data_IF_129964760990
#
_entry.id   IF_129964760990
#
_cell.length_a   1.000
_cell.length_b   1.000
_cell.length_c   1.000
_cell.angle_alpha   90.00
_cell.angle_beta   90.00
_cell.angle_gamma   90.00
#
_symmetry.space_group_name_H-M   'P 1'
#
loop_
_entity.id
_entity.type
_entity.pdbx_description
1 polymer ?
#
# COMPACT_ATOMS: atom_id res chain seq x y z
N UNK A 1 8.91 61.42 34.34
CA UNK A 1 9.84 60.13 33.73
C UNK A 1 8.39 58.81 33.56
N UNK A 2 8.01 59.41 32.17
CA UNK A 2 6.57 58.43 31.93
C UNK A 2 6.70 58.43 30.82
N UNK A 3 7.68 58.21 29.81
CA UNK A 3 7.31 57.91 28.43
C UNK A 3 7.94 56.78 28.16
N UNK A 4 8.76 55.68 29.00
CA UNK A 4 9.39 54.73 28.75
C UNK A 4 8.40 53.30 28.66
N UNK A 5 7.37 53.47 29.26
CA UNK A 5 6.57 52.27 30.14
C UNK A 5 5.69 51.57 28.68
N UNK A 6 5.12 52.77 27.88
CA UNK A 6 4.21 52.64 26.71
C UNK A 6 5.08 51.75 25.79
N UNK A 7 6.29 52.69 25.27
CA UNK A 7 7.21 52.01 23.89
C UNK A 7 7.66 50.17 24.54
N UNK A 8 7.94 50.10 25.57
CA UNK A 8 8.43 48.43 26.26
C UNK A 8 6.93 47.41 25.52
N UNK A 9 5.72 48.17 26.17
CA UNK A 9 4.65 47.43 26.11
C UNK A 9 4.20 47.09 24.48
N UNK A 10 4.16 48.17 23.47
CA UNK A 10 3.71 47.82 22.43
C UNK A 10 5.04 47.26 21.15
N UNK A 11 6.37 47.19 22.31
CA UNK A 11 7.33 46.09 21.35
C UNK A 11 6.99 45.07 22.07
N UNK A 12 6.32 44.39 22.90
CA UNK A 12 6.50 43.28 23.65
C UNK A 12 5.05 43.01 22.80
N UNK A 13 3.51 43.78 22.85
CA UNK A 13 2.42 43.14 21.49
C UNK A 13 3.04 43.21 20.22
N UNK A 14 3.97 43.68 20.27
CA UNK A 14 4.91 42.70 18.45
C UNK A 14 4.90 42.28 18.39
N UNK A 15 6.31 41.41 19.24
CA UNK A 15 6.53 40.10 19.44
C UNK A 15 5.84 39.27 19.89
N UNK A 16 4.93 39.55 20.47
CA UNK A 16 3.51 38.55 20.61
C UNK A 16 2.88 38.35 19.48
N UNK A 17 2.37 39.15 19.05
CA UNK A 17 1.92 39.19 17.42
C UNK A 17 2.45 38.82 16.58
N UNK A 18 3.98 39.08 16.05
CA UNK A 18 4.50 38.29 15.18
C UNK A 18 4.81 37.08 15.85
N UNK A 19 4.91 36.60 17.01
CA UNK A 19 5.05 34.69 17.36
C UNK A 19 3.72 34.38 17.27
N UNK A 20 2.76 34.71 16.90
CA UNK A 20 1.31 34.13 17.19
C UNK A 20 0.89 34.08 15.51
N UNK A 21 1.54 34.59 14.42
CA UNK A 21 1.67 34.69 13.20
C UNK A 21 2.61 34.02 12.50
N UNK A 22 4.04 33.72 12.97
CA UNK A 22 4.70 32.55 13.07
C UNK A 22 4.35 31.28 13.20
N UNK A 23 3.67 31.50 14.26
CA UNK A 23 3.16 29.88 14.74
C UNK A 23 1.74 29.75 13.81
N UNK A 24 1.31 30.72 13.83
CA UNK A 24 -0.45 30.23 12.86
C UNK A 24 0.80 30.01 11.32
N UNK A 25 1.44 30.91 11.02
CA UNK A 25 1.79 30.56 9.11
C UNK A 25 2.63 28.60 9.48
N UNK A 26 3.28 28.27 10.81
CA UNK A 26 3.58 27.33 10.94
C UNK A 26 3.02 25.95 10.79
N UNK A 27 1.59 26.26 11.21
CA UNK A 27 0.21 25.36 11.40
C UNK A 27 -0.42 25.05 9.67
N UNK A 28 -0.31 25.71 8.69
CA UNK A 28 -1.01 25.37 7.54
C UNK A 28 -0.42 24.91 6.43
N UNK A 29 0.55 23.54 6.85
CA UNK A 29 0.54 23.00 5.55
C UNK A 29 -0.16 23.02 4.36
N UNK A 30 -0.21 23.27 3.28
CA UNK A 30 -1.10 23.62 2.37
C UNK A 30 -0.84 22.00 1.58
N UNK A 31 -2.69 21.57 1.37
CA UNK A 31 -2.66 19.67 0.70
C UNK A 31 -2.40 20.41 -0.64
N UNK A 32 -1.60 19.46 -1.23
CA UNK A 32 -1.56 19.90 -2.82
C UNK A 32 -2.66 19.44 -3.37
N UNK A 33 -3.29 19.68 -4.41
CA UNK A 33 -4.32 19.63 -5.54
C UNK A 33 -4.67 17.95 -4.94
N UNK A 34 -3.24 17.37 -5.71
CA UNK A 34 -3.43 15.73 -5.90
C UNK A 34 -2.77 15.01 -4.40
N UNK A 35 -2.80 15.50 -3.45
CA UNK A 35 -2.71 15.11 -2.15
C UNK A 35 -0.82 14.85 -1.62
N UNK A 36 -0.16 14.78 -3.41
CA UNK A 36 1.02 14.86 -3.49
C UNK A 36 1.00 13.04 -3.71
N UNK A 37 0.39 12.83 -3.95
CA UNK A 37 -0.08 11.32 -4.47
C UNK A 37 0.86 10.90 -5.79
N UNK A 38 0.96 11.61 -6.82
CA UNK A 38 1.80 11.38 -7.81
C UNK A 38 2.91 11.90 -7.95
N UNK A 39 4.27 11.31 -8.72
CA UNK A 39 5.29 12.08 -8.79
C UNK A 39 5.37 12.01 -10.69
N UNK A 40 4.32 11.94 -10.85
CA UNK A 40 4.11 12.40 -12.43
C UNK A 40 3.45 11.61 -13.10
N UNK A 41 2.80 12.37 -13.96
CA UNK A 41 1.20 12.36 -14.55
C UNK A 41 1.74 11.74 -15.92
N UNK A 42 0.59 10.97 -16.42
CA UNK A 42 0.61 10.41 -17.90
C UNK A 42 -0.70 10.26 -18.21
N UNK A 43 -0.78 9.38 -19.40
CA UNK A 43 -2.16 8.95 -19.88
C UNK A 43 -1.91 7.91 -20.98
N UNK A 44 -2.04 6.72 -20.61
CA UNK A 44 -1.98 5.31 -21.43
C UNK A 44 -3.42 5.46 -21.84
N UNK A 45 -3.81 5.47 -22.90
CA UNK A 45 -5.31 5.00 -23.22
C UNK A 45 -5.22 4.09 -23.55
N UNK A 46 -7.00 3.07 -23.16
CA UNK A 46 -6.87 2.06 -23.85
C UNK A 46 -7.27 1.90 -24.94
N UNK A 47 -7.51 0.42 -25.70
CA UNK A 47 -7.60 0.28 -27.14
C UNK A 47 -9.51 0.50 -27.73
N UNK A 48 -9.65 1.18 -28.64
CA UNK A 48 -10.69 1.12 -29.13
C UNK A 48 -12.26 0.36 -28.70
N UNK A 49 -12.93 1.01 -28.24
CA UNK A 49 -14.17 -0.02 -27.80
C UNK A 49 -14.59 -1.36 -28.51
N UNK A 50 -15.00 -2.72 -28.27
CA UNK A 50 -15.55 -3.46 -29.62
C UNK A 50 -16.67 -3.14 -30.13
N UNK A 51 -16.83 -3.23 -31.12
CA UNK A 51 -18.12 -2.29 -31.98
C UNK A 51 -18.86 -3.73 -31.53
N UNK A 52 -20.40 -3.12 -31.70
CA UNK A 52 -21.17 -4.67 -31.43
C UNK A 52 -21.52 -5.23 -32.01
N UNK A 53 -22.05 -6.41 -31.92
CA UNK A 53 -22.90 -6.87 -30.61
C UNK A 53 -21.51 -7.34 -30.04
N UNK A 54 -20.08 -6.91 -30.12
CA UNK A 54 -19.53 -7.54 -28.64
C UNK A 54 -19.65 -6.80 -27.56
N UNK A 55 -19.44 -7.50 -26.40
CA UNK A 55 -19.20 -6.72 -24.76
C UNK A 55 -17.68 -5.67 -24.86
N UNK A 56 -18.57 -4.63 -23.99
CA UNK A 56 -17.46 -4.00 -23.96
C UNK A 56 -16.37 -4.37 -23.04
N UNK A 57 -15.24 -3.73 -23.08
CA UNK A 57 -14.03 -4.00 -22.33
C UNK A 57 -14.32 -4.16 -20.57
N UNK A 58 -13.79 -5.20 -19.99
CA UNK A 58 -14.17 -4.99 -18.24
C UNK A 58 -14.03 -3.83 -17.62
N UNK A 59 -13.18 -3.11 -18.06
CA UNK A 59 -12.83 -2.35 -17.22
C UNK A 59 -13.03 -0.28 -17.72
N UNK A 60 -13.54 -0.76 -19.51
CA UNK A 60 -14.27 0.96 -19.48
C UNK A 60 -14.50 1.79 -18.72
N UNK A 61 -13.89 3.01 -19.38
CA UNK A 61 -14.28 3.93 -18.13
C UNK A 61 -13.82 4.29 -16.87
N UNK A 62 -12.73 3.39 -16.44
CA UNK A 62 -11.83 3.28 -15.26
C UNK A 62 -10.39 4.11 -15.31
N UNK A 63 -10.04 4.75 -14.44
CA UNK A 63 -8.77 5.63 -14.54
C UNK A 63 -8.08 4.68 -13.36
N UNK A 64 -7.19 4.27 -13.74
CA UNK A 64 -5.69 4.32 -12.96
C UNK A 64 -4.74 5.04 -12.61
N UNK A 65 -4.07 4.29 -11.49
CA UNK A 65 -2.46 5.01 -11.28
C UNK A 65 -1.84 3.78 -10.93
N UNK A 66 -0.18 3.34 -10.73
CA UNK A 66 0.67 2.56 -10.75
C UNK A 66 1.99 3.60 -9.43
N UNK A 67 2.30 2.62 -8.58
CA UNK A 67 2.98 2.51 -8.05
C UNK A 67 4.54 3.12 -8.49
N UNK A 68 5.32 3.88 -8.40
CA UNK A 68 7.04 4.20 -9.48
C UNK A 68 7.92 2.92 -9.01
N UNK A 69 7.27 1.50 -8.93
CA UNK A 69 8.00 0.31 -9.36
C UNK A 69 7.62 -0.36 -10.88
N UNK A 70 6.54 0.05 -11.22
CA UNK A 70 6.21 -0.71 -12.76
C UNK A 70 6.55 0.20 -13.68
N UNK A 71 7.09 -0.82 -14.61
CA UNK A 71 7.73 -0.16 -16.00
C UNK A 71 6.89 0.28 -17.38
N UNK A 72 6.66 1.31 -17.42
CA UNK A 72 6.03 1.97 -18.25
C UNK A 72 7.15 2.36 -19.79
N UNK A 73 6.84 1.87 -20.96
CA UNK A 73 7.45 1.82 -22.40
C UNK A 73 8.30 3.48 -22.39
N UNK A 74 8.81 3.68 -22.46
CA UNK A 74 9.65 5.19 -22.63
C UNK A 74 9.25 5.93 -21.13
N UNK A 75 9.25 5.81 -20.23
CA UNK A 75 9.73 6.37 -18.69
C UNK A 75 10.31 5.68 -18.22
N UNK A 76 11.24 6.43 -17.65
CA UNK A 76 12.40 5.63 -16.65
C UNK A 76 11.35 5.33 -14.98
N UNK A 77 11.57 4.34 -15.00
CA UNK A 77 11.05 3.27 -13.60
C UNK A 77 11.60 4.13 -12.12
N UNK A 78 10.98 5.25 -11.16
CA UNK A 78 12.41 5.71 -10.36
C UNK A 78 12.51 5.09 -8.99
N UNK A 79 12.15 4.09 -8.75
CA UNK A 79 11.82 3.54 -7.42
C UNK A 79 11.51 4.41 -6.23
N UNK A 80 11.23 5.55 -6.25
CA UNK A 80 10.68 6.19 -5.12
C UNK A 80 12.66 7.04 -4.75
N UNK A 81 13.42 6.87 -5.47
CA UNK A 81 14.42 7.66 -5.59
C UNK A 81 15.33 8.18 -6.65
N UNK A 82 15.52 9.81 -6.58
CA UNK A 82 15.65 10.64 -8.06
C UNK A 82 17.08 9.93 -8.77
N UNK A 83 17.97 9.62 -7.96
CA UNK A 83 19.47 9.14 -8.42
C UNK A 83 19.24 7.80 -8.65
N UNK A 84 18.52 6.78 -8.64
CA UNK A 84 18.09 5.64 -9.19
C UNK A 84 17.41 6.13 -10.56
N UNK A 85 16.35 6.98 -10.67
CA UNK A 85 15.91 7.49 -11.86
C UNK A 85 17.03 8.20 -12.84
N UNK A 86 18.19 8.99 -12.70
CA UNK A 86 19.25 9.54 -13.46
C UNK A 86 20.26 8.27 -13.85
N UNK A 87 20.16 7.11 -13.08
CA UNK A 87 21.18 5.78 -13.28
C UNK A 87 20.56 5.04 -14.20
N UNK A 88 19.41 5.16 -14.73
CA UNK A 88 18.63 3.96 -15.18
C UNK A 88 17.89 4.31 -16.23
N UNK A 89 17.77 3.92 -18.04
CA UNK A 89 17.42 4.27 -18.72
C UNK A 89 15.52 4.08 -19.07
N UNK A 90 15.22 4.84 -19.90
CA UNK A 90 13.71 4.57 -20.01
C UNK A 90 13.08 2.76 -20.29
N UNK A 91 12.20 2.36 -19.23
CA UNK A 91 11.46 1.11 -19.87
C UNK A 91 11.55 0.18 -21.35
N UNK A 92 11.96 -0.11 -21.90
CA UNK A 92 12.17 -0.67 -23.41
C UNK A 92 10.08 -1.42 -23.52
N UNK A 93 9.41 -1.49 -22.63
CA UNK A 93 8.32 -2.41 -22.69
C UNK A 93 7.51 -2.26 -20.95
N UNK A 94 6.44 -2.09 -21.57
CA UNK A 94 5.43 -1.76 -20.58
C UNK A 94 5.15 -2.72 -19.72
N UNK A 95 5.11 -3.01 -18.60
CA UNK A 95 4.91 -4.40 -17.37
C UNK A 95 3.88 -4.55 -17.94
N UNK A 96 3.40 -6.00 -18.03
CA UNK A 96 2.47 -6.95 -18.71
C UNK A 96 1.12 -6.98 -17.99
N UNK A 97 1.38 -6.96 -16.71
CA UNK A 97 0.22 -6.18 -15.30
C UNK A 97 -0.28 -5.10 -15.86
N UNK A 98 0.14 -3.94 -15.90
CA UNK A 98 0.05 -2.52 -16.85
C UNK A 98 -1.08 -2.35 -18.22
N UNK A 99 -0.10 -3.45 -18.99
CA UNK A 99 -0.61 -3.41 -20.50
C UNK A 99 -2.07 -4.42 -20.41
N UNK A 100 -1.98 -5.18 -19.38
CA UNK A 100 -3.54 -6.13 -19.51
C UNK A 100 -4.60 -5.59 -19.18
N UNK A 101 -4.06 -4.20 -17.76
CA UNK A 101 -5.24 -3.57 -17.39
C UNK A 101 -5.54 -2.57 -18.48
N UNK A 102 -5.09 -1.82 -19.32
CA UNK A 102 -4.98 -1.09 -20.28
C UNK A 102 -5.97 -1.68 -21.69
N UNK A 103 -5.55 -2.96 -22.30
CA UNK A 103 -6.38 -4.04 -23.08
C UNK A 103 -7.70 -3.92 -23.02
N UNK A 104 -7.83 -4.46 -21.20
CA UNK A 104 -9.22 -4.47 -20.23
C UNK A 104 -10.01 -3.34 -20.29
N UNK A 105 -9.39 -2.01 -20.64
CA UNK A 105 -10.19 -1.01 -21.20
C UNK A 105 -9.77 -0.05 -19.91
N UNK A 106 -9.04 -0.13 -19.24
CA UNK A 106 -8.62 1.15 -18.61
C UNK A 106 -7.39 2.24 -18.76
N UNK A 107 -7.86 3.40 -18.60
CA UNK A 107 -6.93 4.58 -18.58
C UNK A 107 -5.60 5.20 -17.21
N UNK A 108 -4.24 4.18 -17.88
CA UNK A 108 -3.73 4.63 -16.92
C UNK A 108 -3.08 6.61 -16.70
N UNK A 109 -3.00 7.25 -15.68
CA UNK A 109 -3.49 8.49 -15.64
C UNK A 109 -1.92 9.06 -15.21
N UNK A 110 -1.13 8.06 -14.66
CA UNK A 110 0.34 8.50 -13.06
C UNK A 110 0.76 7.72 -12.71
N UNK A 111 1.99 7.88 -12.73
CA UNK A 111 3.17 7.18 -11.18
C UNK A 111 2.45 7.50 -10.20
N UNK A 112 2.89 6.76 -9.13
CA UNK A 112 2.83 7.31 -7.98
C UNK A 112 3.54 7.26 -7.09
N UNK A 113 3.77 7.94 -5.95
CA UNK A 113 5.08 8.10 -4.93
C UNK A 113 5.18 6.41 -4.23
N UNK A 114 6.37 5.89 -4.03
CA UNK A 114 6.85 5.24 -2.96
C UNK A 114 7.56 5.34 -2.30
N UNK A 115 7.42 4.66 -0.81
CA UNK A 115 8.61 4.97 0.05
C UNK A 115 10.15 4.43 -1.11
N UNK A 116 11.25 5.61 -0.25
CA UNK A 116 12.67 5.30 -0.85
C UNK A 116 12.81 3.94 -1.30
N UNK A 117 13.21 3.65 -2.64
CA UNK A 117 13.26 2.06 -2.77
C UNK A 117 12.19 0.81 -2.66
N UNK A 118 11.12 1.50 -2.63
CA UNK A 118 10.10 1.15 -1.79
C UNK A 118 10.31 0.07 -0.06
N UNK A 119 11.23 0.59 0.20
CA UNK A 119 11.91 -0.03 1.86
C UNK A 119 11.19 1.11 2.53
N UNK A 120 10.26 0.27 3.22
CA UNK A 120 9.54 1.34 4.30
C UNK A 120 8.01 0.51 4.36
N UNK A 121 7.48 1.16 5.09
CA UNK A 121 6.28 1.10 5.68
C UNK A 121 5.29 2.30 6.02
N UNK A 122 6.02 2.98 6.43
CA UNK A 122 5.24 4.21 6.61
C UNK A 122 4.71 5.55 5.34
N UNK A 123 4.92 4.99 4.12
CA UNK A 123 4.77 6.28 3.52
C UNK A 123 5.49 7.48 2.95
N UNK A 124 6.66 7.41 3.57
CA UNK A 124 7.16 8.59 3.80
C UNK A 124 8.52 8.39 2.94
N UNK A 125 8.94 9.36 1.72
CA UNK A 125 9.71 9.80 0.89
C UNK A 125 10.26 10.79 1.46
N UNK A 126 11.68 11.04 1.20
CA UNK A 126 12.53 12.08 1.20
C UNK A 126 12.72 13.35 0.30
N UNK A 127 12.44 12.65 -0.80
CA UNK A 127 12.78 13.44 -2.36
C UNK A 127 11.44 13.51 -2.83
N UNK A 128 10.29 12.89 -2.49
CA UNK A 128 8.92 13.29 -3.42
C UNK A 128 8.28 14.07 -2.09
N UNK A 129 8.30 13.78 -0.42
CA UNK A 129 7.35 13.92 -0.30
C UNK A 129 6.51 12.74 0.47
N UNK A 130 6.00 12.79 1.80
CA UNK A 130 5.07 12.27 1.90
C UNK A 130 3.78 12.39 1.36
N UNK A 131 2.80 11.57 0.55
CA UNK A 131 1.43 11.75 0.90
C UNK A 131 0.86 12.07 1.73
N UNK A 132 -0.47 13.42 1.54
CA UNK A 132 -1.60 13.53 2.83
C UNK A 132 -2.00 12.25 2.84
N UNK A 133 -2.57 11.77 3.55
CA UNK A 133 -3.61 10.62 3.77
C UNK A 133 -4.93 12.02 3.73
N UNK A 134 -6.26 11.75 2.96
CA UNK A 134 -6.82 12.27 2.64
C UNK A 134 -8.55 11.99 4.37
N UNK A 135 -7.65 10.42 4.33
CA UNK A 135 -8.62 9.77 5.78
C UNK A 135 -8.24 10.82 7.46
N UNK A 136 -7.09 11.05 7.21
CA UNK A 136 -6.24 11.59 8.61
C UNK A 136 -4.94 12.61 7.80
N UNK A 137 -5.16 13.36 7.70
CA UNK A 137 -3.96 14.92 6.91
C UNK A 137 -2.92 14.71 7.83
N UNK A 138 -2.78 14.83 9.17
CA UNK A 138 -2.21 14.54 10.14
C UNK A 138 -1.30 13.50 11.01
N UNK A 139 -1.53 12.06 9.90
CA UNK A 139 -0.93 10.87 10.30
C UNK A 139 -0.41 10.31 8.45
N UNK A 140 0.73 9.12 9.02
CA UNK A 140 1.26 9.11 7.48
C UNK A 140 0.10 8.29 6.66
N UNK A 141 0.11 7.94 5.51
CA UNK A 141 -0.86 7.23 4.53
C UNK A 141 -0.45 5.85 4.90
N UNK A 142 0.68 5.18 4.94
CA UNK A 142 1.01 3.99 5.34
C UNK A 142 1.80 3.94 3.87
N UNK A 143 2.57 2.85 3.58
CA UNK A 143 3.58 2.29 2.54
C UNK A 143 3.84 0.61 2.14
N UNK A 144 4.83 0.55 1.69
CA UNK A 144 5.56 1.30 0.32
C UNK A 144 4.70 1.79 -0.70
N UNK A 145 3.45 1.37 -0.75
CA UNK A 145 2.57 2.07 -2.33
C UNK A 145 2.08 3.36 -1.85
N UNK A 146 2.56 4.27 -1.20
CA UNK A 146 1.93 5.38 -0.37
C UNK A 146 0.62 5.76 -1.35
N UNK A 147 1.39 7.05 -2.46
CA UNK A 147 0.64 7.36 -3.74
C UNK A 147 -0.43 6.66 -3.56
N UNK A 148 -0.37 5.31 -4.29
CA UNK A 148 -1.03 4.50 -4.70
C UNK A 148 -2.48 4.45 -3.79
N UNK A 149 -2.34 4.13 -2.65
CA UNK A 149 -3.42 3.89 -1.94
C UNK A 149 -4.14 5.41 -1.87
N UNK A 150 -2.95 6.62 -1.51
CA UNK A 150 -3.62 8.28 -1.87
C UNK A 150 -4.88 8.21 -2.61
N UNK A 151 -4.16 7.95 -3.94
CA UNK A 151 -4.73 8.44 -5.46
C UNK A 151 -6.02 7.68 -5.18
N UNK A 152 -6.49 6.39 -4.64
CA UNK A 152 -7.67 6.28 -5.23
C UNK A 152 -9.10 6.71 -3.97
N UNK A 153 -8.07 7.04 -2.33
CA UNK A 153 -8.83 7.83 -1.34
C UNK A 153 -9.09 9.04 -1.71
N UNK A 154 -8.31 9.89 -2.21
CA UNK A 154 -8.39 11.31 -2.73
C UNK A 154 -9.47 10.97 -4.06
N UNK A 155 -9.98 10.10 -4.69
CA UNK A 155 -10.75 9.87 -5.83
C UNK A 155 -10.23 10.56 -7.11
N UNK A 156 -8.88 10.70 -7.17
CA UNK A 156 -8.34 10.82 -7.91
C UNK A 156 -7.84 9.87 -9.07
N UNK A 157 -7.92 8.47 -8.59
CA UNK A 157 -8.39 7.38 -9.69
C UNK A 157 -9.57 6.38 -9.18
N UNK A 158 -10.03 5.55 -9.85
CA UNK A 158 -10.58 4.57 -10.03
C UNK A 158 -9.86 2.97 -8.97
N UNK A 159 -9.33 2.91 -9.45
CA UNK A 159 -7.96 1.62 -8.95
C UNK A 159 -6.25 2.38 -8.94
N UNK A 160 -5.17 1.10 -8.22
CA UNK A 160 -4.17 1.83 -8.72
C UNK A 160 -3.45 0.34 -8.37
N UNK A 161 -2.14 0.42 -8.93
CA UNK A 161 -1.51 -0.78 -8.33
C UNK A 161 -0.32 -0.45 -7.82
N UNK A 162 0.09 -1.14 -6.20
CA UNK A 162 1.36 -0.95 -5.89
C UNK A 162 2.23 -2.88 -5.35
N UNK A 163 2.70 -3.02 -4.73
CA UNK A 163 3.45 -4.29 -4.50
C UNK A 163 3.30 -4.42 -3.21
N UNK A 164 3.25 -5.67 -2.86
CA UNK A 164 3.27 -6.08 -1.24
C UNK A 164 4.05 -7.28 -0.81
N UNK A 165 5.39 -6.10 -0.73
CA UNK A 165 6.73 -7.39 -0.30
C UNK A 165 6.00 -7.99 1.13
N UNK A 166 5.89 -6.76 2.41
CA UNK A 166 5.39 -6.95 3.59
C UNK A 166 4.53 -6.12 4.37
N UNK A 167 3.81 -6.02 3.10
CA UNK A 167 2.59 -5.31 3.73
C UNK A 167 2.32 -4.11 2.96
N UNK A 168 3.01 -3.72 1.28
CA UNK A 168 2.81 -2.51 1.19
C UNK A 168 1.74 -2.03 -0.17
N UNK A 169 0.94 -2.96 0.42
CA UNK A 169 -0.64 -2.64 -0.44
C UNK A 169 -1.25 -2.74 1.04
N UNK A 170 -1.47 -3.91 1.73
CA UNK A 170 -2.21 -4.06 2.68
C UNK A 170 -2.32 -2.83 3.64
N UNK A 171 -0.94 -2.29 4.30
CA UNK A 171 -0.92 -1.28 5.45
C UNK A 171 -1.37 -0.11 4.92
N UNK A 172 -1.05 0.87 3.48
CA UNK A 172 -1.66 1.63 3.71
C UNK A 172 -2.46 2.22 2.91
N UNK A 173 -3.34 0.45 2.16
CA UNK A 173 -4.83 0.44 2.14
C UNK A 173 -5.95 0.67 3.34
N UNK A 174 -5.57 0.05 4.83
CA UNK A 174 -5.94 -0.02 5.86
C UNK A 174 -5.92 1.45 6.43
N UNK A 175 -4.51 2.59 6.30
CA UNK A 175 -3.97 3.87 6.65
C UNK A 175 -5.16 4.81 6.13
N UNK A 176 -5.04 4.11 4.76
CA UNK A 176 -6.13 5.60 4.03
C UNK A 176 -7.52 5.12 4.07
N UNK A 177 -8.10 4.37 4.51
CA UNK A 177 -9.27 4.02 4.58
C UNK A 177 -10.46 3.70 3.22
N UNK A 178 -8.83 2.24 2.24
CA UNK A 178 -9.70 2.09 1.38
C UNK A 178 -9.33 0.70 1.14
N UNK A 179 -10.11 -0.47 0.63
CA UNK A 179 -9.85 -1.79 0.08
C UNK A 179 -8.45 -2.10 -0.84
N UNK A 180 -7.34 -3.02 -0.31
CA UNK A 180 -6.33 -3.29 -0.63
C UNK A 180 -6.33 -4.65 -0.92
N UNK A 181 -5.76 -5.42 -1.98
CA UNK A 181 -5.87 -7.04 -2.28
C UNK A 181 -4.57 -7.26 -2.72
N UNK A 182 -4.10 -8.20 -1.82
CA UNK A 182 -2.87 -8.91 -2.25
C UNK A 182 -3.22 -10.47 -2.44
N UNK A 183 -3.06 -10.75 -3.67
CA UNK A 183 -3.13 -12.08 -4.02
C UNK A 183 -2.78 -13.22 -3.69
N UNK A 184 -2.94 -14.22 -4.06
CA UNK A 184 -1.57 -15.53 -3.60
C UNK A 184 0.01 -15.17 -4.24
N UNK A 185 0.88 -15.09 -3.35
CA UNK A 185 2.59 -15.21 -4.43
C UNK A 185 2.36 -15.79 -5.91
N UNK A 186 3.09 -15.31 -7.29
CA UNK A 186 3.00 -15.84 -8.12
C UNK A 186 1.45 -15.49 -8.89
N UNK A 187 0.48 -15.19 -7.98
CA UNK A 187 -0.84 -15.37 -9.30
C UNK A 187 -0.86 -14.15 -10.10
N UNK A 188 -0.14 -13.32 -10.26
CA UNK A 188 0.09 -12.40 -10.88
C UNK A 188 1.62 -12.25 -11.60
N UNK A 189 1.86 -11.97 -12.67
CA UNK A 189 3.28 -11.60 -13.28
C UNK A 189 3.73 -10.30 -12.53
N UNK A 190 5.09 -10.79 -12.21
CA UNK A 190 5.96 -9.36 -11.94
C UNK A 190 7.43 -9.07 -12.45
N UNK A 191 7.09 -9.36 -13.96
CA UNK A 191 7.54 -8.90 -15.18
C UNK A 191 7.56 -7.47 -14.98
N UNK A 192 8.64 -6.67 -15.43
CA UNK A 192 8.39 -5.21 -15.79
C UNK A 192 8.06 -4.72 -14.15
N UNK A 193 8.39 -5.40 -12.91
CA UNK A 193 8.41 -4.58 -11.80
C UNK A 193 9.83 -4.72 -11.16
N UNK A 194 10.41 -3.47 -10.62
CA UNK A 194 11.60 -3.73 -10.23
C UNK A 194 11.58 -4.67 -8.72
N UNK A 195 12.35 -5.27 -8.61
CA UNK A 195 12.08 -6.29 -7.39
C UNK A 195 12.46 -5.45 -6.17
N UNK A 196 12.04 -6.18 -4.86
CA UNK A 196 12.46 -5.54 -3.81
C UNK A 196 12.78 -6.80 -3.32
N UNK A 197 12.35 -8.11 -3.00
CA UNK A 197 12.57 -9.16 -2.59
C UNK A 197 11.50 -10.24 -3.70
N UNK A 198 11.99 -11.23 -4.09
CA UNK A 198 11.50 -11.51 -5.27
C UNK A 198 10.63 -12.96 -4.85
N UNK A 199 11.20 -13.43 -3.51
CA UNK A 199 10.32 -14.57 -2.68
C UNK A 199 9.41 -13.75 -1.92
N UNK A 200 9.13 -12.41 -1.80
CA UNK A 200 7.54 -11.91 -1.11
C UNK A 200 7.31 -11.04 -1.85
N UNK A 201 7.74 -10.52 -2.79
CA UNK A 201 7.04 -9.37 -4.12
C UNK A 201 6.07 -10.01 -4.06
N UNK A 202 4.52 -9.03 -4.44
CA UNK A 202 3.39 -9.56 -5.23
C UNK A 202 3.03 -8.34 -5.69
N UNK A 203 2.21 -8.56 -6.68
CA UNK A 203 1.27 -7.47 -7.21
C UNK A 203 0.08 -7.36 -6.36
N UNK A 204 -0.19 -6.08 -6.05
CA UNK A 204 -1.45 -5.60 -5.36
C UNK A 204 -2.51 -4.53 -5.92
N UNK A 205 -3.55 -4.15 -5.30
CA UNK A 205 -3.92 -3.33 -5.93
C UNK A 205 -4.95 -2.72 -4.73
N UNK A 206 -5.14 -1.20 -5.20
CA UNK A 206 -6.40 -0.55 -4.38
C UNK A 206 -7.75 -0.43 -4.66
N UNK A 207 -8.70 -0.38 -4.24
CA UNK A 207 -10.29 0.14 -4.97
C UNK A 207 -10.96 1.20 -3.69
N UNK A 208 -11.92 1.84 -4.00
CA UNK A 208 -13.01 2.11 -2.86
C UNK A 208 -13.86 1.42 -2.92
N UNK A 209 -14.35 1.23 -4.61
CA UNK A 209 -15.52 0.17 -4.51
C UNK A 209 -15.37 -1.37 -5.03
N UNK A 210 -15.90 -2.50 -4.00
CA UNK A 210 -15.60 -3.72 -4.11
C UNK A 210 -16.17 -4.21 -5.67
N UNK A 211 -16.98 -3.76 -6.52
CA UNK A 211 -16.97 -3.94 -7.64
C UNK A 211 -15.96 -3.64 -8.50
N UNK A 212 -15.13 -2.57 -8.59
CA UNK A 212 -13.83 -2.18 -9.08
C UNK A 212 -12.89 -3.41 -9.00
N UNK A 213 -12.66 -3.20 -7.41
CA UNK A 213 -11.80 -4.47 -6.70
C UNK A 213 -11.61 -5.59 -7.36
N UNK A 214 -12.87 -6.00 -7.59
CA UNK A 214 -13.37 -7.63 -8.39
C UNK A 214 -13.07 -7.46 -9.66
N UNK A 215 -13.50 -7.41 -10.31
CA UNK A 215 -13.84 -6.27 -12.18
C UNK A 215 -11.77 -6.37 -12.47
N UNK A 216 -11.08 -5.74 -11.86
CA UNK A 216 -9.47 -5.79 -11.37
C UNK A 216 -8.98 -7.09 -11.55
N UNK A 217 -9.17 -7.72 -10.23
CA UNK A 217 -9.24 -8.96 -9.86
C UNK A 217 -9.66 -10.26 -10.94
N UNK A 218 -11.17 -10.07 -11.87
CA UNK A 218 -11.12 -11.24 -13.36
C UNK A 218 -9.98 -10.81 -13.93
N UNK A 219 -9.88 -9.91 -14.43
CA UNK A 219 -8.63 -9.08 -15.50
C UNK A 219 -7.34 -9.85 -15.40
N UNK A 220 -6.66 -9.57 -13.72
CA UNK A 220 -5.62 -9.72 -13.60
C UNK A 220 -5.64 -11.47 -13.62
N UNK A 221 -6.25 -12.16 -12.63
CA UNK A 221 -6.31 -13.31 -12.29
C UNK A 221 -6.98 -14.42 -13.05
N UNK A 222 -7.52 -14.20 -14.23
CA UNK A 222 -8.22 -14.89 -15.02
C UNK A 222 -8.88 -15.94 -14.49
N UNK A 223 -9.31 -16.70 -13.35
CA UNK A 223 -9.95 -17.01 -12.70
C UNK A 223 -10.75 -17.74 -13.30
N UNK A 224 -11.35 -19.29 -13.41
CA UNK A 224 -12.71 -19.29 -14.08
C UNK A 224 -13.70 -18.91 -13.27
N UNK A 225 -14.79 -18.69 -13.59
CA UNK A 225 -16.33 -18.08 -13.04
C UNK A 225 -16.37 -19.17 -12.16
N UNK A 226 -16.84 -18.92 -10.62
CA UNK A 226 -16.64 -19.52 -9.56
C UNK A 226 -18.08 -19.45 -8.50
N UNK A 227 -18.82 -19.94 -8.19
CA UNK A 227 -20.27 -19.47 -7.56
C UNK A 227 -19.88 -19.17 -6.09
N UNK A 228 -20.01 -17.35 -5.96
CA UNK A 228 -19.71 -17.59 -4.90
C UNK A 228 -20.79 -18.51 -3.82
N UNK A 229 -19.04 -18.68 -2.77
CA UNK A 229 -19.49 -19.69 -1.66
C UNK A 229 -19.87 -19.33 -0.59
N UNK A 230 -20.51 -19.43 0.02
CA UNK A 230 -20.33 -18.64 1.70
C UNK A 230 -19.08 -20.02 2.60
N UNK A 231 -18.58 -19.01 3.34
CA UNK A 231 -17.01 -19.55 4.39
C UNK A 231 -18.27 -21.04 5.15
N UNK A 232 -17.78 -21.55 5.23
CA UNK A 232 -18.17 -23.08 6.43
C UNK A 232 -17.50 -22.21 7.41
N UNK A 233 -16.47 -21.44 7.57
CA UNK A 233 -15.46 -21.50 8.94
C UNK A 233 -14.86 -20.02 8.30
N UNK A 234 -15.06 -19.26 9.76
CA UNK A 234 -14.21 -17.93 9.78
C UNK A 234 -13.35 -17.93 11.16
N UNK A 235 -11.84 -17.83 10.91
CA UNK A 235 -11.47 -18.01 12.39
C UNK A 235 -10.96 -16.25 12.83
N UNK A 236 -11.19 -16.18 13.46
CA UNK A 236 -10.34 -15.27 14.17
C UNK A 236 -9.32 -15.25 15.17
N UNK A 237 -8.11 -14.81 14.65
CA UNK A 237 -6.54 -15.10 15.23
C UNK A 237 -6.54 -14.31 16.60
N UNK A 238 -7.11 -14.50 17.43
CA UNK A 238 -7.01 -13.90 18.49
C UNK A 238 -5.48 -13.15 18.94
N UNK A 239 -4.69 -13.85 18.75
CA UNK A 239 -2.98 -13.66 19.16
C UNK A 239 -3.10 -12.76 18.21
N UNK A 240 -3.33 -12.15 17.26
CA UNK A 240 -3.14 -11.51 16.39
C UNK A 240 -3.83 -9.85 17.11
N UNK A 241 -5.10 -10.21 17.30
CA UNK A 241 -5.79 -9.06 18.01
C UNK A 241 -5.05 -8.42 19.63
N UNK A 242 -4.44 -9.20 19.95
CA UNK A 242 -3.60 -9.04 21.54
C UNK A 242 -2.52 -8.14 21.19
N UNK A 243 -2.23 -7.96 19.81
CA UNK A 243 -0.79 -7.03 19.49
C UNK A 243 -1.05 -5.73 19.49
N UNK A 244 -2.59 -5.69 19.57
CA UNK A 244 -3.20 -4.02 19.13
C UNK A 244 -2.72 -3.54 20.43
N UNK A 245 -2.81 -2.25 20.07
CA UNK A 245 -2.48 -1.48 21.51
C UNK A 245 -3.98 -0.73 22.09
N UNK A 246 -5.23 -0.84 20.66
CA UNK A 246 -6.21 -0.53 21.27
C UNK A 246 -7.09 -1.26 21.98
N UNK A 247 -8.00 -1.06 22.54
CA UNK A 247 -8.99 -2.22 23.46
C UNK A 247 -9.42 -3.12 22.47
N UNK A 248 -9.28 -4.79 22.50
CA UNK A 248 -9.89 -5.80 21.31
C UNK A 248 -11.02 -5.52 20.86
N UNK A 249 -12.05 -5.12 22.70
CA UNK A 249 -13.23 -5.14 22.34
C UNK A 249 -14.02 -3.77 21.59
N UNK A 250 -13.54 -3.04 21.20
CA UNK A 250 -13.82 -2.05 20.00
C UNK A 250 -13.04 -2.44 18.38
N UNK A 251 -12.44 -3.47 18.10
CA UNK A 251 -11.57 -4.01 16.96
C UNK A 251 -12.55 -5.35 16.48
N UNK A 252 -12.37 -6.26 17.30
CA UNK A 252 -12.75 -7.48 17.11
C UNK A 252 -14.55 -7.36 16.95
N UNK A 253 -15.01 -6.45 17.62
CA UNK A 253 -16.10 -6.64 17.90
C UNK A 253 -17.15 -6.46 16.62
N UNK A 254 -16.67 -5.42 16.17
CA UNK A 254 -16.86 -4.92 14.79
C UNK A 254 -16.61 -5.94 13.40
N UNK A 255 -15.76 -6.88 13.37
CA UNK A 255 -15.54 -7.63 12.77
C UNK A 255 -16.27 -8.72 12.95
N UNK A 256 -16.60 -9.71 14.45
CA UNK A 256 -16.89 -10.40 14.53
C UNK A 256 -18.85 -10.02 14.15
N UNK A 257 -19.45 -9.09 14.95
CA UNK A 257 -21.10 -8.72 14.30
C UNK A 257 -20.89 -8.32 12.74
N UNK A 258 -20.15 -8.10 11.80
CA UNK A 258 -20.54 -8.32 10.65
C UNK A 258 -20.53 -9.13 10.71
N UNK A 259 -19.19 -10.75 10.71
CA UNK A 259 -19.57 -11.49 10.25
C UNK A 259 -20.65 -12.52 10.90
N UNK A 260 -21.15 -12.37 11.87
CA UNK A 260 -22.03 -13.06 12.27
C UNK A 260 -23.19 -12.32 11.64
N UNK A 261 -23.46 -11.07 11.24
CA UNK A 261 -24.89 -10.59 10.69
C UNK A 261 -24.88 -11.23 9.39
N UNK A 262 -23.68 -11.78 8.27
CA UNK A 262 -23.41 -11.93 7.57
C UNK A 262 -23.55 -13.14 7.01
N UNK A 263 -23.11 -14.13 8.12
CA UNK A 263 -22.76 -15.57 7.48
C UNK A 263 -23.03 -16.63 9.04
N UNK A 264 -23.81 -15.88 9.72
CA UNK A 264 -24.57 -16.58 11.03
C UNK A 264 -22.94 -16.59 12.23
N UNK A 265 -24.34 -16.99 13.15
CA UNK A 265 -22.64 -17.11 14.68
C UNK A 265 -21.83 -18.41 14.39
N UNK A 266 -22.44 -19.53 13.94
CA UNK A 266 -22.06 -20.86 13.81
C UNK A 266 -21.15 -21.35 13.00
N UNK A 267 -20.91 -20.41 11.96
CA UNK A 267 -19.08 -20.26 11.53
C UNK A 267 -17.92 -19.78 11.70
N UNK A 268 -18.18 -18.59 13.11
CA UNK A 268 -16.95 -18.01 13.68
C UNK A 268 -16.33 -19.00 14.84
N UNK A 269 -15.15 -18.81 14.77
CA UNK A 269 -14.00 -19.83 15.65
C UNK A 269 -13.33 -18.77 15.99
N UNK A 270 -12.13 -18.88 17.29
CA UNK A 270 -11.41 -18.50 18.15
C UNK A 270 -10.50 -19.25 17.96
N UNK A 271 -9.28 -18.97 17.69
CA UNK A 271 -7.92 -19.71 17.48
C UNK A 271 -6.85 -19.13 18.01
N UNK A 272 -6.00 -19.66 18.39
CA UNK A 272 -4.35 -18.74 18.91
C UNK A 272 -3.50 -19.26 17.16
N UNK A 273 -3.07 -18.43 16.40
CA UNK A 273 -2.64 -18.86 15.02
C UNK A 273 -1.42 -19.34 15.21
N UNK A 274 -0.80 -18.59 16.17
CA UNK A 274 0.89 -19.53 16.52
C UNK A 274 0.96 -20.86 16.86
N UNK A 275 -0.26 -21.35 17.90
CA UNK A 275 -0.25 -22.23 17.87
C UNK A 275 -1.18 -23.24 17.04
N UNK A 276 -2.37 -23.06 16.20
CA UNK A 276 -2.02 -23.46 14.91
C UNK A 276 -1.02 -24.10 14.25
N UNK A 277 -0.19 -22.56 13.92
CA UNK A 277 1.00 -23.01 12.92
C UNK A 277 1.80 -24.10 14.09
N UNK A 278 1.98 -24.59 14.60
CA UNK A 278 2.67 -25.20 15.73
C UNK A 278 2.57 -26.73 15.21
N UNK A 279 0.87 -26.92 15.34
CA UNK A 279 0.37 -28.23 15.30
C UNK A 279 0.19 -28.34 13.90
N UNK A 280 -0.40 -27.65 12.98
CA UNK A 280 -0.18 -27.98 11.03
C UNK A 280 0.94 -28.09 10.58
N UNK A 281 2.46 -27.51 11.02
CA UNK A 281 3.14 -26.50 10.32
C UNK A 281 4.94 -27.54 10.96
N UNK A 282 4.78 -28.99 11.00
CA UNK A 282 6.35 -29.66 11.66
C UNK A 282 7.45 -28.99 11.53
N UNK A 283 7.32 -28.35 10.25
CA UNK A 283 9.11 -27.67 10.31
C UNK A 283 9.37 -26.85 11.06
N UNK A 284 8.49 -26.09 11.63
CA UNK A 284 8.36 -24.47 12.33
C UNK A 284 9.17 -25.30 13.58
N UNK A 285 8.65 -26.10 13.87
CA UNK A 285 9.53 -27.16 15.32
C UNK A 285 10.64 -26.45 15.64
N UNK A 286 11.86 -26.70 14.50
CA UNK A 286 13.33 -26.62 14.64
C UNK A 286 13.99 -25.53 14.64
N UNK A 287 12.46 -24.58 14.53
CA UNK A 287 13.04 -22.84 14.97
C UNK A 287 12.75 -22.82 16.61
N UNK A 288 11.99 -23.58 17.67
CA UNK A 288 11.87 -22.91 18.50
C UNK A 288 13.00 -23.39 19.40
N UNK A 289 14.12 -24.21 18.75
CA UNK A 289 15.40 -24.72 19.73
C UNK A 289 16.79 -23.82 19.70
N UNK A 290 16.53 -22.51 19.21
CA UNK A 290 17.40 -21.67 19.44
C UNK A 290 17.60 -20.55 20.50
N UNK A 291 18.75 -20.36 22.08
CA UNK A 291 18.85 -19.76 22.97
C UNK A 291 17.37 -19.65 24.07
N UNK A 292 17.85 -19.93 25.55
CA UNK A 292 16.99 -19.64 26.36
C UNK A 292 16.49 -18.85 26.87
N UNK A 293 15.90 -17.73 26.20
CA UNK A 293 15.19 -16.81 26.38
C UNK A 293 13.76 -16.45 25.36
N UNK A 294 12.92 -16.28 26.22
CA UNK A 294 11.81 -16.30 25.81
C UNK A 294 10.83 -17.67 24.97
N UNK A 295 9.80 -17.86 25.29
CA UNK A 295 9.29 -18.67 23.97
C UNK A 295 8.28 -17.49 22.76
N UNK A 296 9.66 -17.13 21.81
CA UNK A 296 8.80 -16.75 20.52
C UNK A 296 7.36 -17.37 20.11
N UNK A 297 6.52 -16.62 20.00
CA UNK A 297 5.26 -17.17 19.55
C UNK A 297 5.46 -17.41 17.64
N UNK A 298 5.36 -18.56 17.03
CA UNK A 298 5.83 -18.87 15.83
C UNK A 298 5.28 -17.53 14.79
N UNK A 299 4.44 -16.62 15.24
CA UNK A 299 4.27 -15.83 14.17
C UNK A 299 5.20 -14.47 13.69
N UNK A 300 5.25 -14.07 15.46
CA UNK A 300 6.91 -13.64 15.35
C UNK A 300 7.81 -13.74 15.04
N UNK A 301 8.41 -15.34 14.90
CA UNK A 301 9.66 -16.12 14.12
C UNK A 301 9.79 -15.68 12.99
N UNK A 302 7.87 -16.03 12.20
CA UNK A 302 8.09 -15.81 10.44
C UNK A 302 8.15 -14.55 10.02
N UNK A 303 7.51 -13.55 10.65
CA UNK A 303 7.64 -12.09 10.54
C UNK A 303 8.94 -11.62 10.87
N UNK A 304 9.86 -12.31 11.59
CA UNK A 304 11.56 -12.26 11.59
C UNK A 304 12.15 -12.64 10.32
N UNK A 305 11.52 -14.00 10.12
CA UNK A 305 12.49 -14.63 8.36
C UNK A 305 12.09 -13.81 7.19
N UNK A 306 10.36 -13.07 7.28
CA UNK A 306 10.28 -12.40 6.35
C UNK A 306 11.27 -11.38 6.21
N UNK A 307 11.33 -10.24 7.03
CA UNK A 307 11.94 -9.33 7.42
C UNK A 307 13.66 -9.49 6.73
N UNK A 308 14.03 -10.79 7.52
CA UNK A 308 15.43 -11.02 7.27
C UNK A 308 15.60 -11.75 4.98
N UNK A 309 14.56 -12.34 5.21
CA UNK A 309 14.44 -12.68 3.18
C UNK A 309 14.13 -11.16 2.78
N UNK A 310 13.58 -10.46 2.74
CA UNK A 310 13.56 -8.84 2.42
C UNK A 310 15.18 -8.20 2.46
N UNK A 311 15.45 -8.65 3.67
CA UNK A 311 16.90 -7.44 3.56
C UNK A 311 18.11 -8.10 2.90
N UNK A 312 17.99 -9.61 3.47
CA UNK A 312 19.12 -10.47 2.00
C UNK A 312 18.98 -10.46 0.37
N UNK A 313 18.03 -10.47 -0.19
CA UNK A 313 17.33 -10.34 -1.24
C UNK A 313 17.38 -9.02 -1.72
N UNK A 314 17.11 -7.80 -0.59
CA UNK A 314 17.12 -6.65 -1.24
C UNK A 314 18.77 -6.33 -1.53
N UNK A 315 19.57 -6.86 -0.61
CA UNK A 315 20.86 -6.56 -0.65
C UNK A 315 22.19 -7.63 -1.74
N UNK A 316 21.53 -8.57 -1.87
CA UNK A 316 21.91 -9.23 -2.96
C UNK A 316 21.57 -8.34 -4.86
N UNK A 317 20.36 -8.01 -4.72
CA UNK A 317 19.56 -6.98 -5.74
C UNK A 317 20.81 -6.19 -5.87
N UNK A 318 20.90 -4.96 -5.03
CA UNK A 318 22.20 -3.83 -4.80
C UNK A 318 23.52 -4.22 -5.32
N UNK A 319 23.70 -5.62 -4.36
CA UNK A 319 25.35 -5.70 -5.36
C UNK A 319 25.32 -6.50 -6.67
N UNK A 320 24.69 -6.89 -6.84
CA UNK A 320 24.49 -7.62 -8.17
C UNK A 320 23.99 -6.41 -9.69
N UNK A 321 23.37 -5.22 -8.97
CA UNK A 321 22.57 -4.56 -9.65
C UNK A 321 23.43 -3.02 -9.96
N UNK A 322 24.36 -3.01 -8.83
CA UNK A 322 25.34 -2.03 -8.85
C UNK A 322 26.83 -2.45 -10.00
N UNK A 323 26.61 -3.64 -10.08
CA UNK A 323 27.08 -3.83 -11.46
C UNK A 323 27.04 -3.67 -12.96
N UNK A 324 25.83 -3.35 -13.36
CA UNK A 324 25.36 -2.85 -14.75
C UNK A 324 25.40 -1.53 -15.10
#
# INVERSE_FOLDING_TARGET
MASSHAANLWVLLGLGLAGILLMTKKLKKSIREDFGAFIEKLQLLPPPQPAPPKAPHPLTALTFAVSDVFDIEGYVTGFGHPDWARTHEAASRTAPVVSTLIEGGATCVGKTVVDELAYGINGTNKHYGTPTNPESHSRVPGGSSSGAAVAVAAKLVDFSLGVDTVGGVRVPAAFCGVMGFRPSHGAVSQMGIIPVSTSLDTVGWFARDPNVLRRVGHVLLQLPFSVQRSPRQIIIADDCFELLKIPIDRVDRAVIKSTEKLFGRQVLKHENLGDYFNSKVPSLKGFHKTNGELKSSSIRMLANVMRLLQSSEMGLHWKCGAMR
#
